data_IF_766020744125
#
_entry.id   IF_766020744125
#
_cell.length_a   1.000
_cell.length_b   1.000
_cell.length_c   1.000
_cell.angle_alpha   90.00
_cell.angle_beta   90.00
_cell.angle_gamma   90.00
#
_symmetry.space_group_name_H-M   'P 1'
#
loop_
_entity.id
_entity.type
_entity.pdbx_description
1 polymer ?
#
# COMPACT_ATOMS: atom_id res chain seq x y z
N UNK A 1 33.06 9.61 85.34
CA UNK A 1 32.40 8.78 84.50
C UNK A 1 31.48 9.62 83.64
N UNK A 2 31.51 9.28 82.18
CA UNK A 2 31.30 9.67 81.60
C UNK A 2 30.36 8.26 80.14
N UNK A 3 29.49 8.32 80.42
CA UNK A 3 28.38 7.27 79.28
C UNK A 3 28.98 7.94 77.81
N UNK A 4 29.10 7.46 77.11
CA UNK A 4 28.79 7.77 75.54
C UNK A 4 27.79 6.62 75.38
N UNK A 5 26.50 7.08 74.76
CA UNK A 5 25.39 6.86 74.07
C UNK A 5 25.37 6.80 72.63
N UNK A 6 25.86 5.60 72.19
CA UNK A 6 25.84 5.58 70.72
C UNK A 6 24.55 5.13 69.73
N UNK A 7 24.10 5.97 69.38
CA UNK A 7 22.97 6.02 68.52
C UNK A 7 23.04 5.31 67.00
N UNK A 8 22.54 4.32 66.46
CA UNK A 8 22.63 3.51 65.46
C UNK A 8 21.46 4.31 64.82
N UNK A 9 22.16 5.05 63.38
CA UNK A 9 21.31 5.23 62.34
C UNK A 9 21.14 4.05 61.63
N UNK A 10 19.61 3.45 61.09
CA UNK A 10 19.62 2.32 60.22
C UNK A 10 19.30 3.13 58.97
N UNK A 11 20.23 2.99 58.26
CA UNK A 11 19.95 3.13 56.73
C UNK A 11 18.94 2.39 55.86
N UNK A 12 17.74 2.90 55.91
CA UNK A 12 16.79 2.08 54.98
C UNK A 12 16.76 2.20 53.22
N UNK A 13 17.21 1.02 52.77
CA UNK A 13 17.72 1.23 51.65
C UNK A 13 16.13 0.61 50.62
N UNK A 14 15.40 1.68 50.28
CA UNK A 14 14.14 1.33 49.46
C UNK A 14 14.82 0.84 48.33
N UNK A 15 14.88 -0.37 47.87
CA UNK A 15 14.52 -0.88 46.22
C UNK A 15 13.50 -0.63 45.88
N UNK A 16 13.80 0.40 44.81
CA UNK A 16 12.82 0.22 43.51
C UNK A 16 12.77 -0.66 42.27
N UNK A 17 12.23 -1.90 43.03
CA UNK A 17 11.64 -2.20 41.56
C UNK A 17 10.69 -1.68 40.44
N UNK A 18 11.32 -1.18 39.54
CA UNK A 18 10.95 -0.55 38.66
C UNK A 18 10.17 -2.04 37.33
N UNK A 19 9.05 -2.23 37.53
CA UNK A 19 8.48 -2.63 36.45
C UNK A 19 8.86 -1.92 35.15
N UNK A 20 10.03 -3.08 34.47
CA UNK A 20 10.42 -2.86 33.25
C UNK A 20 8.89 -3.32 32.42
N UNK A 21 8.12 -2.79 32.07
CA UNK A 21 6.85 -3.16 31.04
C UNK A 21 7.43 -3.15 29.67
N UNK A 22 7.63 -4.40 29.17
CA UNK A 22 8.20 -4.64 27.82
C UNK A 22 7.45 -3.81 26.88
N UNK A 23 7.61 -3.12 25.82
CA UNK A 23 7.19 -2.77 24.75
C UNK A 23 6.20 -3.73 23.89
N UNK A 24 4.76 -3.69 24.79
CA UNK A 24 4.04 -4.86 23.90
C UNK A 24 4.17 -4.60 22.02
N UNK A 25 4.34 -5.77 21.47
CA UNK A 25 4.97 -5.91 20.57
C UNK A 25 3.95 -6.01 19.30
N UNK A 26 2.70 -4.61 19.66
CA UNK A 26 1.67 -3.96 18.31
C UNK A 26 2.14 -3.79 17.08
N UNK A 27 3.53 -4.03 16.87
CA UNK A 27 3.56 -4.41 15.46
C UNK A 27 3.69 -5.67 14.45
N UNK A 28 3.18 -6.58 15.00
CA UNK A 28 3.26 -8.06 14.12
C UNK A 28 1.50 -8.06 13.20
N UNK A 29 0.73 -7.44 13.66
CA UNK A 29 -0.48 -7.80 13.25
C UNK A 29 -1.39 -5.86 12.47
N UNK A 30 -0.40 -5.20 12.28
CA UNK A 30 -0.85 -3.99 11.33
C UNK A 30 -0.69 -3.74 9.87
N UNK A 31 -1.28 -3.74 8.90
CA UNK A 31 -0.75 -3.39 7.26
C UNK A 31 -1.03 -1.98 7.09
N UNK A 32 0.04 -1.59 6.65
CA UNK A 32 0.48 -0.53 6.06
C UNK A 32 0.08 -0.54 4.50
N UNK A 33 -0.31 0.65 3.86
CA UNK A 33 0.43 0.86 2.38
C UNK A 33 1.60 0.95 2.39
N UNK A 34 2.04 0.40 0.73
CA UNK A 34 3.35 0.54 0.39
C UNK A 34 3.89 -1.02 0.60
N UNK A 35 3.58 -1.31 1.49
CA UNK A 35 4.41 -2.39 2.20
C UNK A 35 4.47 -3.81 1.31
N UNK A 36 5.28 -5.11 1.03
CA UNK A 36 4.90 -6.26 0.31
C UNK A 36 3.93 -7.07 0.37
N UNK A 37 3.54 -7.61 -0.55
CA UNK A 37 2.47 -8.43 -0.42
C UNK A 37 3.04 -9.60 -1.43
N UNK A 38 2.95 -10.46 -1.06
CA UNK A 38 3.36 -11.63 -1.74
C UNK A 38 2.06 -12.73 -2.43
N UNK A 39 1.92 -12.87 -3.30
CA UNK A 39 1.19 -14.14 -4.05
C UNK A 39 1.83 -15.22 -4.87
N UNK A 40 1.86 -16.18 -5.44
CA UNK A 40 2.10 -17.61 -6.50
C UNK A 40 2.86 -16.86 -6.89
N UNK A 41 2.51 -15.66 -8.12
CA UNK A 41 3.39 -15.06 -8.87
C UNK A 41 4.36 -14.01 -8.53
N UNK A 42 4.69 -13.96 -7.33
CA UNK A 42 5.81 -13.13 -6.86
C UNK A 42 5.23 -11.76 -6.35
N UNK A 43 6.05 -11.14 -5.86
CA UNK A 43 5.52 -9.76 -4.92
C UNK A 43 5.39 -8.46 -5.40
N UNK A 44 4.11 -7.80 -4.83
CA UNK A 44 3.98 -6.11 -5.10
C UNK A 44 3.44 -5.26 -4.17
N UNK A 45 3.26 -4.48 -3.88
CA UNK A 45 2.76 -3.50 -3.10
C UNK A 45 1.26 -3.28 -2.66
N UNK A 46 1.22 -2.86 -1.28
CA UNK A 46 -0.31 -3.15 -0.96
C UNK A 46 -0.67 -1.68 -1.28
N UNK A 47 -1.33 -0.85 -2.62
CA UNK A 47 -1.49 0.22 -2.44
C UNK A 47 -2.43 1.21 -1.78
N UNK A 48 -3.82 0.56 -1.39
CA UNK A 48 -4.67 1.46 -0.52
C UNK A 48 -5.57 0.26 0.26
N UNK A 49 -6.47 0.97 0.99
CA UNK A 49 -7.36 0.28 2.02
C UNK A 49 -8.85 0.85 1.49
N UNK A 50 -9.67 0.23 1.38
CA UNK A 50 -11.14 0.66 1.12
C UNK A 50 -12.06 -0.31 1.93
N UNK A 51 -13.46 -0.01 2.12
CA UNK A 51 -14.39 -0.46 2.21
C UNK A 51 -15.98 -0.62 1.16
N UNK A 52 -16.44 -1.40 1.37
CA UNK A 52 -17.83 -1.40 0.78
C UNK A 52 -19.23 -1.23 1.39
N UNK A 53 -20.15 -1.10 1.11
CA UNK A 53 -21.95 -1.03 1.45
C UNK A 53 -21.94 -1.92 2.71
N UNK A 54 -21.38 -3.07 2.29
CA UNK A 54 -21.25 -4.08 3.06
C UNK A 54 -20.21 -3.92 4.19
N UNK A 55 -19.40 -3.33 4.23
CA UNK A 55 -18.63 -3.11 5.51
C UNK A 55 -17.18 -3.73 5.27
N UNK A 56 -16.78 -4.91 4.11
CA UNK A 56 -16.21 -5.35 4.28
C UNK A 56 -14.46 -4.59 4.01
N UNK A 57 -13.43 -5.16 4.62
CA UNK A 57 -12.46 -4.27 4.79
C UNK A 57 -11.47 -4.82 3.95
N UNK A 58 -11.26 -4.30 2.24
CA UNK A 58 -10.68 -4.57 1.68
C UNK A 58 -9.39 -3.82 1.48
N UNK A 59 -8.43 -4.22 0.56
CA UNK A 59 -7.25 -3.54 -0.16
C UNK A 59 -7.06 -3.68 -1.38
N UNK A 60 -6.11 -3.12 -1.82
CA UNK A 60 -6.23 -3.24 -3.50
C UNK A 60 -4.81 -2.95 -3.92
N UNK A 61 -4.38 -3.54 -4.75
CA UNK A 61 -2.79 -3.77 -5.69
C UNK A 61 -3.40 -3.85 -7.31
N UNK A 62 -2.41 -3.94 -8.16
CA UNK A 62 -2.53 -4.08 -9.27
C UNK A 62 -2.49 -5.45 -10.02
N UNK A 63 -3.44 -5.47 -11.34
CA UNK A 63 -3.92 -6.50 -11.96
C UNK A 63 -3.53 -7.93 -12.13
N UNK A 64 -1.88 -7.37 -12.07
CA UNK A 64 -1.11 -8.37 -12.51
C UNK A 64 -0.41 -8.96 -11.41
N UNK A 65 -0.73 -8.84 -10.58
CA UNK A 65 -0.23 -9.18 -9.07
C UNK A 65 -0.81 -10.40 -9.12
N UNK A 66 -1.93 -10.74 -9.39
CA UNK A 66 -2.51 -12.21 -9.18
C UNK A 66 -2.72 -13.00 -10.61
N UNK A 67 -3.08 -14.42 -10.63
CA UNK A 67 -3.30 -14.90 -11.34
C UNK A 67 -5.12 -15.06 -11.55
N UNK A 68 -5.84 -14.22 -10.85
CA UNK A 68 -7.33 -15.17 -10.93
C UNK A 68 -7.60 -14.91 -8.91
N UNK A 69 -9.11 -14.96 -8.81
CA UNK A 69 -9.91 -14.84 -7.61
C UNK A 69 -9.16 -16.35 -6.60
N UNK A 70 -9.59 -15.60 -5.35
CA UNK A 70 -9.30 -17.20 -4.24
C UNK A 70 -8.12 -17.33 -3.93
N UNK A 71 -7.21 -16.26 -4.59
CA UNK A 71 -5.56 -16.35 -4.50
C UNK A 71 -5.14 -16.00 -3.19
N UNK A 72 -4.36 -16.72 -2.16
CA UNK A 72 -4.00 -16.54 -0.78
C UNK A 72 -3.21 -15.10 -1.35
N UNK A 73 -3.67 -13.87 -0.51
CA UNK A 73 -2.45 -12.61 -0.06
C UNK A 73 -1.42 -12.95 1.07
N UNK A 74 -0.01 -13.09 1.04
CA UNK A 74 0.51 -12.95 1.99
C UNK A 74 1.53 -11.25 2.35
N UNK A 75 1.75 -11.41 3.86
CA UNK A 75 2.46 -10.01 4.01
C UNK A 75 4.28 -11.13 3.44
N UNK A 76 5.14 -10.33 3.81
CA UNK A 76 6.66 -9.95 3.57
C UNK A 76 7.25 -11.62 4.13
N UNK A 77 6.39 -12.03 5.37
CA UNK A 77 7.25 -12.91 6.43
C UNK A 77 6.15 -14.42 6.20
N UNK A 78 5.73 -13.94 4.85
CA UNK A 78 4.44 -15.71 4.68
C UNK A 78 2.89 -15.62 5.66
N UNK A 79 3.07 -14.68 6.57
CA UNK A 79 1.71 -14.87 6.87
C UNK A 79 0.21 -14.45 6.30
N UNK A 80 -0.49 -15.26 5.89
CA UNK A 80 -1.76 -14.97 5.33
C UNK A 80 -2.39 -13.72 5.66
N UNK A 81 -2.42 -12.64 5.19
CA UNK A 81 -3.01 -11.13 5.44
C UNK A 81 -4.85 -11.29 4.86
N UNK A 82 -5.12 -12.14 3.88
CA UNK A 82 -6.53 -11.74 3.39
C UNK A 82 -6.48 -13.07 2.27
N UNK A 83 -7.22 -12.85 1.31
CA UNK A 83 -7.96 -13.41 0.02
C UNK A 83 -7.99 -12.99 -1.19
N UNK A 84 -8.01 -13.24 -2.14
CA UNK A 84 -8.37 -11.74 -3.68
C UNK A 84 -9.79 -12.47 -3.69
N UNK A 85 -10.34 -11.24 -3.39
CA UNK A 85 -12.27 -11.71 -4.13
C UNK A 85 -12.58 -11.04 -5.03
N UNK A 86 -12.08 -10.08 -5.52
CA UNK A 86 -12.23 -9.70 -7.25
C UNK A 86 -10.77 -9.06 -7.62
N UNK A 87 -11.05 -9.41 -9.07
CA UNK A 87 -9.76 -9.00 -10.31
C UNK A 87 -9.94 -9.17 -11.51
N UNK A 88 -9.26 -7.61 -12.19
CA UNK A 88 -9.45 -7.61 -13.53
C UNK A 88 -7.66 -7.38 -13.99
N UNK A 89 -7.74 -8.37 -15.23
CA UNK A 89 -6.09 -8.29 -15.39
C UNK A 89 -5.61 -7.23 -16.26
N UNK A 90 -3.99 -7.09 -15.82
CA UNK A 90 -3.68 -6.04 -16.98
C UNK A 90 -3.38 -6.79 -18.52
N UNK A 91 -3.53 -5.97 -19.23
CA UNK A 91 -3.27 -6.67 -20.47
C UNK A 91 -1.41 -5.87 -20.99
N UNK A 92 -1.30 -7.56 -21.49
CA UNK A 92 0.17 -7.92 -21.68
C UNK A 92 0.39 -8.03 -23.37
N UNK A 93 1.48 -7.85 -23.70
CA UNK A 93 1.91 -8.35 -24.95
C UNK A 93 2.59 -9.31 -24.70
N UNK A 94 2.71 -9.73 -26.20
CA UNK A 94 3.55 -10.78 -26.44
C UNK A 94 5.16 -11.36 -25.74
N UNK A 95 5.79 -10.00 -25.32
CA UNK A 95 7.20 -10.07 -24.60
C UNK A 95 6.46 -9.85 -23.39
N UNK A 96 5.31 -9.75 -22.69
CA UNK A 96 5.14 -10.00 -21.46
C UNK A 96 5.29 -8.59 -20.73
N UNK A 97 5.16 -7.58 -21.37
CA UNK A 97 5.29 -6.21 -21.37
C UNK A 97 4.06 -5.39 -21.58
N UNK A 98 3.08 -4.84 -20.28
CA UNK A 98 2.06 -4.09 -19.89
C UNK A 98 1.51 -3.29 -21.24
N UNK A 99 0.72 -3.28 -21.58
CA UNK A 99 0.27 -2.50 -22.94
C UNK A 99 -1.32 -2.50 -23.23
N UNK A 100 -1.42 -1.46 -23.99
CA UNK A 100 -3.36 -1.21 -22.96
C UNK A 100 -4.12 -1.23 -22.29
N UNK A 101 -5.38 -1.87 -21.43
CA UNK A 101 -5.59 -1.82 -20.58
C UNK A 101 -4.85 -2.29 -19.17
N UNK A 102 -5.43 -1.41 -17.98
CA UNK A 102 -4.72 -1.92 -16.73
C UNK A 102 -6.34 -2.28 -15.80
N UNK A 103 -5.77 -3.46 -14.79
CA UNK A 103 -6.89 -3.85 -14.32
C UNK A 103 -6.20 -3.57 -12.34
N UNK A 104 -6.83 -4.16 -11.49
CA UNK A 104 -6.77 -4.42 -10.36
C UNK A 104 -6.99 -5.36 -9.70
N UNK A 105 -6.29 -5.43 -8.55
CA UNK A 105 -6.95 -6.90 -7.37
C UNK A 105 -7.30 -6.35 -6.10
N UNK A 106 -8.26 -6.58 -5.56
CA UNK A 106 -8.78 -6.53 -4.88
C UNK A 106 -8.80 -7.66 -3.92
N UNK A 107 -8.73 -7.26 -2.47
CA UNK A 107 -8.64 -8.41 -1.44
C UNK A 107 -9.31 -8.10 -0.37
N UNK A 108 -10.18 -9.11 0.07
CA UNK A 108 -10.37 -9.45 1.64
C UNK A 108 -9.33 -8.96 2.55
N UNK A 109 -9.35 -8.35 3.86
CA UNK A 109 -8.44 -8.05 4.90
C UNK A 109 -8.82 -9.09 5.83
N UNK A 110 -8.11 -10.08 6.38
CA UNK A 110 -8.55 -10.54 7.79
C UNK A 110 -9.15 -10.07 8.71
N UNK A 111 -9.89 -10.29 9.38
CA UNK A 111 -10.34 -9.08 11.24
C UNK A 111 -9.17 -8.98 11.74
N UNK A 112 -8.23 -9.83 11.93
CA UNK A 112 -7.11 -10.39 12.81
C UNK A 112 -5.95 -8.92 13.03
N UNK A 113 -5.97 -8.41 11.97
CA UNK A 113 -5.14 -7.26 11.40
C UNK A 113 -5.52 -5.97 11.88
N UNK A 114 -4.55 -4.89 11.78
CA UNK A 114 -5.47 -3.69 11.72
C UNK A 114 -4.70 -3.10 10.67
N UNK A 115 -5.56 -1.90 9.91
CA UNK A 115 -5.01 -1.36 9.13
C UNK A 115 -5.17 -0.01 9.61
N UNK A 116 -3.82 0.68 8.69
CA UNK A 116 -3.39 2.01 9.12
C UNK A 116 -3.93 3.19 7.97
N UNK A 117 -5.01 3.76 8.10
CA UNK A 117 -5.84 4.53 6.52
C UNK A 117 -4.00 5.61 7.25
N UNK A 118 -3.36 5.86 5.54
CA UNK A 118 -2.77 6.67 6.00
C UNK A 118 -3.21 8.58 4.82
N UNK A 119 -4.01 8.33 3.97
CA UNK A 119 -4.62 9.24 3.01
C UNK A 119 -5.24 10.02 3.71
N UNK A 120 -4.87 11.30 3.62
CA UNK A 120 -6.25 12.52 4.02
C UNK A 120 -6.90 12.78 3.02
N UNK A 121 -7.03 12.21 1.51
CA UNK A 121 -7.88 12.35 0.56
C UNK A 121 -7.58 11.94 -0.63
N UNK A 122 -8.55 11.89 -1.45
CA UNK A 122 -7.89 11.94 -2.97
C UNK A 122 -8.22 12.91 -4.04
N UNK A 123 -7.15 12.93 -4.49
CA UNK A 123 -6.74 13.85 -5.91
C UNK A 123 -6.91 13.12 -7.12
N UNK A 124 -6.91 14.42 -8.19
CA UNK A 124 -6.06 14.62 -9.54
C UNK A 124 -4.98 14.90 -9.47
N UNK A 125 -4.06 15.01 -10.42
CA UNK A 125 -2.90 15.23 -10.99
C UNK A 125 -2.53 15.50 -12.00
N UNK A 126 -1.74 16.91 -12.45
CA UNK A 126 -1.63 17.40 -14.01
C UNK A 126 0.00 17.06 -14.04
N UNK A 127 -0.03 17.45 -15.41
CA UNK A 127 1.80 17.22 -16.22
C UNK A 127 2.40 18.66 -14.93
N UNK A 128 3.70 18.29 -14.50
CA UNK A 128 4.30 19.06 -13.83
C UNK A 128 4.68 18.87 -12.26
N UNK A 129 3.39 18.30 -11.72
CA UNK A 129 3.38 17.92 -10.82
C UNK A 129 3.96 17.68 -10.04
N UNK A 130 4.30 17.55 -8.98
CA UNK A 130 4.80 16.51 -7.81
C UNK A 130 4.29 15.21 -7.52
N UNK A 131 5.10 14.43 -7.08
CA UNK A 131 4.70 12.74 -6.69
C UNK A 131 5.37 12.05 -5.95
N UNK A 132 5.02 11.47 -4.49
CA UNK A 132 5.90 10.44 -4.42
C UNK A 132 5.23 9.54 -4.01
N UNK A 133 5.99 7.92 -4.20
CA UNK A 133 5.52 7.12 -3.87
C UNK A 133 6.22 6.06 -2.57
N UNK A 134 5.42 5.45 -2.36
CA UNK A 134 5.73 4.30 -1.76
C UNK A 134 6.16 3.08 -2.31
N UNK A 135 6.48 2.14 -2.53
CA UNK A 135 6.91 1.03 -2.90
C UNK A 135 7.90 -0.24 -2.06
N UNK A 136 7.61 -1.60 -2.23
CA UNK A 136 8.57 -2.74 -1.99
C UNK A 136 9.55 -2.52 -2.37
N UNK A 137 10.20 -2.39 -3.43
CA UNK A 137 11.38 -2.50 -4.25
C UNK A 137 12.28 -1.22 -4.08
N UNK A 138 11.70 -0.48 -4.65
CA UNK A 138 12.52 1.21 -4.82
C UNK A 138 12.34 2.01 -3.42
N UNK A 139 11.69 1.77 -2.70
CA UNK A 139 11.19 1.95 -0.98
C UNK A 139 10.68 3.42 -1.85
N UNK A 140 10.66 4.72 -1.23
CA UNK A 140 10.01 5.98 -0.85
C UNK A 140 10.89 6.47 -2.36
N UNK A 141 10.46 7.07 -3.34
CA UNK A 141 10.58 7.75 -4.49
C UNK A 141 10.11 8.59 -4.78
N UNK A 142 10.49 10.02 -5.79
CA UNK A 142 9.84 11.24 -5.95
C UNK A 142 9.91 11.74 -7.47
N UNK A 143 9.28 12.21 -8.45
CA UNK A 143 9.37 12.57 -9.54
C UNK A 143 8.45 13.16 -9.91
N UNK A 144 8.57 14.23 -11.24
CA UNK A 144 7.48 14.98 -11.72
C UNK A 144 6.65 13.68 -12.63
N UNK A 145 5.50 14.53 -12.76
CA UNK A 145 4.78 14.24 -13.88
C UNK A 145 4.96 14.33 -15.32
N UNK A 146 5.32 13.58 -16.10
CA UNK A 146 5.74 13.94 -17.31
C UNK A 146 4.37 13.83 -18.79
N UNK A 147 3.08 13.33 -18.07
CA UNK A 147 2.07 13.22 -18.76
C UNK A 147 1.05 12.44 -18.16
N UNK A 148 -0.31 12.78 -18.64
CA UNK A 148 -1.12 12.25 -18.23
C UNK A 148 -2.16 11.87 -19.16
N UNK A 149 -2.85 11.03 -19.21
CA UNK A 149 -3.77 10.27 -20.23
C UNK A 149 -5.10 9.87 -20.30
N UNK A 150 -6.03 11.06 -19.69
CA UNK A 150 -7.15 10.56 -19.14
C UNK A 150 -8.41 9.81 -20.65
N UNK A 151 -8.96 9.13 -19.84
CA UNK A 151 -10.03 8.62 -20.35
C UNK A 151 -11.27 8.14 -19.99
N UNK A 152 -12.19 8.96 -20.26
CA UNK A 152 -13.48 8.96 -19.74
C UNK A 152 -14.58 7.78 -19.82
N UNK A 153 -14.61 7.20 -21.27
CA UNK A 153 -14.78 5.78 -21.55
C UNK A 153 -14.60 5.03 -21.07
N UNK A 154 -13.15 4.57 -21.16
CA UNK A 154 -12.30 3.18 -20.80
C UNK A 154 -11.15 3.63 -19.65
N UNK A 155 -11.81 3.90 -18.67
CA UNK A 155 -10.95 4.24 -17.08
C UNK A 155 -9.70 2.84 -17.21
N UNK A 156 -9.67 1.77 -17.97
CA UNK A 156 -8.69 1.02 -17.98
C UNK A 156 -7.96 1.30 -18.80
N UNK A 157 -7.46 2.21 -19.47
CA UNK A 157 -6.87 3.07 -20.56
C UNK A 157 -5.98 4.02 -20.03
N UNK A 158 -6.69 4.64 -19.15
CA UNK A 158 -6.01 6.18 -18.10
C UNK A 158 -4.93 5.95 -17.44
N UNK A 159 -3.64 6.58 -17.82
CA UNK A 159 -2.49 6.68 -17.51
C UNK A 159 -1.65 7.80 -17.06
N UNK A 160 -0.89 7.93 -15.79
CA UNK A 160 -0.36 8.96 -16.01
C UNK A 160 1.22 8.41 -15.76
N UNK A 161 2.41 9.52 -16.10
CA UNK A 161 3.60 9.06 -16.41
C UNK A 161 4.34 10.34 -15.49
N UNK A 162 5.38 9.19 -15.15
CA UNK A 162 6.93 10.13 -14.31
C UNK A 162 8.40 10.42 -14.33
N UNK A 163 9.39 10.48 -14.11
CA UNK A 163 10.35 10.53 -14.25
C UNK A 163 10.72 9.78 -12.83
N UNK A 164 10.24 9.39 -12.21
CA UNK A 164 9.95 8.82 -10.89
C UNK A 164 10.64 7.76 -11.28
N UNK A 165 11.52 7.21 -10.11
CA UNK A 165 11.78 5.85 -10.05
C UNK A 165 10.87 4.35 -9.84
N UNK A 166 10.48 3.42 -10.32
CA UNK A 166 9.46 2.14 -10.00
C UNK A 166 10.02 1.50 -10.67
N UNK A 167 10.17 -0.15 -9.95
CA UNK A 167 10.88 -1.21 -10.26
C UNK A 167 9.69 -2.51 -9.96
N UNK A 168 10.37 -3.25 -10.88
CA UNK A 168 9.42 -4.97 -10.35
C UNK A 168 9.01 -5.23 -8.75
N UNK A 169 8.03 -5.29 -8.13
CA UNK A 169 7.70 -5.31 -6.88
C UNK A 169 7.29 -3.84 -6.51
N UNK A 170 6.89 -2.84 -6.72
CA UNK A 170 6.03 -1.80 -6.87
C UNK A 170 4.81 -1.66 -7.53
N UNK A 171 4.87 -2.88 -8.17
CA UNK A 171 2.94 -2.43 -8.66
C UNK A 171 2.30 -2.70 -7.62
N UNK A 172 1.55 -1.61 -7.65
CA UNK A 172 -0.31 -1.20 -6.95
C UNK A 172 0.83 -0.48 -5.45
N UNK A 173 1.54 0.14 -5.59
CA UNK A 173 2.52 1.37 -4.87
C UNK A 173 1.39 2.72 -4.86
N UNK A 174 1.14 3.38 -3.60
CA UNK A 174 0.44 4.45 -4.30
C UNK A 174 1.11 5.05 -4.40
N UNK A 175 0.99 5.89 -5.44
CA UNK A 175 1.20 7.84 -5.68
C UNK A 175 0.80 8.54 -5.04
N UNK A 176 1.19 9.81 -4.66
CA UNK A 176 0.35 10.69 -3.35
C UNK A 176 1.20 12.42 -3.88
N UNK A 177 0.83 13.22 -3.48
CA UNK A 177 1.34 14.52 -3.44
C UNK A 177 0.86 14.77 -2.02
N UNK A 178 1.69 16.09 -2.00
CA UNK A 178 1.86 16.44 -0.44
C UNK A 178 0.65 16.66 0.22
N UNK A 179 0.44 16.23 1.41
CA UNK A 179 -0.66 16.09 2.58
C UNK A 179 -1.09 14.32 2.83
N UNK A 180 -0.85 13.74 3.09
CA UNK A 180 -0.71 12.43 1.98
C UNK A 180 -2.02 11.92 1.02
N UNK A 181 -2.18 13.21 0.08
CA UNK A 181 -3.30 13.21 -0.90
C UNK A 181 -3.01 11.90 -1.86
N UNK A 182 -3.96 10.83 -1.92
CA UNK A 182 -3.79 9.79 -3.57
C UNK A 182 -4.07 10.31 -4.38
N UNK A 183 -3.35 10.03 -5.41
CA UNK A 183 -3.79 10.29 -6.89
C UNK A 183 -3.37 9.84 -7.72
N UNK A 184 -2.84 8.42 -7.37
CA UNK A 184 -2.62 6.81 -8.35
C UNK A 184 -2.36 5.83 -7.72
N UNK A 185 -2.56 4.68 -8.61
CA UNK A 185 -1.82 3.30 -8.14
C UNK A 185 -1.01 3.05 -9.19
N UNK A 186 0.31 2.70 -8.89
CA UNK A 186 1.30 2.10 -9.09
C UNK A 186 1.42 0.97 -10.47
N UNK A 187 1.46 0.98 -11.60
CA UNK A 187 0.85 -0.06 -12.09
C UNK A 187 2.53 -0.84 -12.86
N UNK A 188 3.60 0.07 -13.49
CA UNK A 188 4.56 -0.73 -14.31
C UNK A 188 6.18 0.53 -14.22
N UNK A 189 7.60 0.10 -14.16
CA UNK A 189 8.44 1.30 -14.51
C UNK A 189 8.99 0.64 -15.39
N UNK A 190 10.59 1.63 -16.09
CA UNK A 190 10.91 1.61 -17.32
C UNK A 190 11.89 0.03 -16.88
N UNK A 191 11.24 -1.24 -17.54
CA UNK A 191 11.82 -1.90 -17.38
C UNK A 191 13.87 -2.11 -18.27
N UNK A 192 13.85 -1.35 -19.04
CA UNK A 192 14.82 -1.44 -19.42
C UNK A 192 15.89 -0.90 -18.80
N UNK A 193 15.70 0.00 -17.74
CA UNK A 193 16.40 0.36 -16.52
C UNK A 193 16.49 -0.41 -15.35
N UNK A 194 16.44 -1.61 -15.50
CA UNK A 194 16.24 -2.64 -14.12
C UNK A 194 17.69 -2.29 -13.22
N UNK A 195 18.63 -1.39 -13.25
CA UNK A 195 19.23 -0.83 -12.58
C UNK A 195 18.97 0.71 -11.80
N UNK A 196 17.33 0.86 -11.63
CA UNK A 196 17.13 2.29 -11.19
C UNK A 196 16.83 3.34 -12.13
N UNK A 197 16.21 3.02 -13.26
CA UNK A 197 16.51 4.31 -14.44
C UNK A 197 14.70 4.59 -14.19
N UNK A 198 14.58 5.93 -14.52
CA UNK A 198 13.58 7.31 -14.37
C UNK A 198 12.20 6.52 -15.39
N UNK A 199 11.44 7.04 -15.06
CA UNK A 199 10.03 6.34 -16.00
C UNK A 199 9.04 5.45 -15.15
N UNK A 200 8.05 5.47 -14.72
CA UNK A 200 6.86 5.05 -14.43
C UNK A 200 5.49 5.09 -14.85
N UNK A 201 4.89 4.48 -14.70
CA UNK A 201 3.41 4.49 -14.70
C UNK A 201 2.81 3.63 -13.63
N UNK A 202 1.60 4.64 -13.79
CA UNK A 202 0.51 5.05 -12.44
C UNK A 202 -1.07 4.70 -13.27
N UNK A 203 -1.71 4.03 -12.71
CA UNK A 203 -3.60 4.39 -13.05
C UNK A 203 -3.63 6.01 -12.36
N UNK A 204 -4.34 6.87 -12.99
CA UNK A 204 -5.43 7.51 -11.43
C UNK A 204 -6.40 7.41 -10.93
N UNK A 205 -6.09 7.30 -9.88
CA UNK A 205 -6.81 6.55 -8.76
C UNK A 205 -9.39 7.37 -8.72
N UNK A 206 -8.90 7.83 -9.32
CA UNK A 206 -10.12 7.97 -9.97
C UNK A 206 -10.84 6.57 -11.08
N UNK A 207 -9.93 6.49 -11.75
CA UNK A 207 -10.08 5.40 -12.91
C UNK A 207 -10.27 4.16 -11.71
N UNK A 208 -9.11 3.78 -11.30
CA UNK A 208 -8.71 2.54 -10.43
C UNK A 208 -10.62 2.40 -9.52
N UNK A 209 -10.64 3.35 -8.82
CA UNK A 209 -12.10 3.23 -8.34
C UNK A 209 -13.41 2.97 -8.92
N UNK A 210 -13.04 4.05 -9.76
CA UNK A 210 -14.69 3.45 -10.96
C UNK A 210 -14.16 2.02 -11.68
N UNK A 211 -13.37 1.69 -12.03
CA UNK A 211 -13.04 0.60 -12.22
C UNK A 211 -13.79 -0.88 -11.27
N UNK A 212 -13.23 -0.48 -9.94
CA UNK A 212 -13.70 -1.55 -9.17
C UNK A 212 -15.52 -1.17 -8.71
N UNK A 213 -15.58 -0.46 -8.77
CA UNK A 213 -17.35 0.36 -9.14
C UNK A 213 -18.24 -0.33 -9.98
N UNK A 214 -17.58 -0.37 -11.00
CA UNK A 214 -18.14 -1.24 -12.45
C UNK A 214 -18.52 -2.27 -12.50
N UNK A 215 -16.81 -2.80 -12.26
CA UNK A 215 -16.79 -4.45 -12.54
C UNK A 215 -16.12 -5.87 -11.32
N UNK A 216 -16.16 -4.95 -9.89
CA UNK A 216 -15.90 -6.26 -9.23
C UNK A 216 -17.15 -6.71 -8.57
N UNK A 217 -18.33 -6.71 -8.97
CA UNK A 217 -19.59 -7.51 -8.44
C UNK A 217 -20.09 -6.69 -7.04
N UNK A 218 -20.43 -7.80 -6.37
CA UNK A 218 -20.58 -6.82 -4.91
C UNK A 218 -19.41 -6.93 -4.46
N UNK A 219 -18.33 -6.73 -4.34
CA UNK A 219 -17.24 -6.49 -3.81
C UNK A 219 -16.92 -4.98 -4.14
N UNK A 220 -17.60 -4.01 -5.31
CA UNK A 220 -17.34 -2.48 -5.47
C UNK A 220 -18.81 -2.07 -5.79
N UNK A 221 -19.82 -2.54 -5.01
CA UNK A 221 -20.72 -1.62 -4.48
C UNK A 221 -20.53 -0.57 -3.20
N UNK A 222 -20.67 0.37 -3.53
CA UNK A 222 -20.18 1.34 -2.54
C UNK A 222 -19.03 1.43 -2.19
N UNK A 223 -18.00 0.74 -3.37
CA UNK A 223 -16.41 1.00 -3.04
C UNK A 223 -15.63 2.28 -2.38
N UNK A 224 -15.28 2.30 -1.26
CA UNK A 224 -14.88 3.43 -1.10
C UNK A 224 -13.17 3.91 -0.70
N UNK A 225 -12.11 4.62 -0.76
CA UNK A 225 -10.81 4.36 -0.13
C UNK A 225 -11.33 4.96 1.10
N UNK A 226 -10.26 4.50 1.99
CA UNK A 226 -10.27 4.51 3.39
C UNK A 226 -9.06 5.52 3.53
N UNK A 227 -10.16 6.62 4.02
CA UNK A 227 -9.21 7.91 4.46
C UNK A 227 -9.35 8.03 5.57
N UNK A 228 -8.18 8.86 6.29
CA UNK A 228 -8.61 9.72 7.90
C UNK A 228 -9.65 10.68 8.03
#
# INVERSE_FOLDING_TARGET
>A
MRTIRRALIGALVAVLVGLIVPPVALAANQLAVGMPIRFSSGTCSLGFFGFNSRGDRLAVTSGHCVSGVDEVVQAKNGVEIGRVVAWKEDVKDNDGKLRGSRGYTVFSVYKRFSLEPYFTGLGSISEGDWVTKYGERSGKTRGRITGVKNNSERPDLALVYSDMVQLPGDSGCPWVTSGPTLVAMGSSGNQERMGGGAGSQAQPIGSVIRLIREQAGVWGDGFKVWTE
#
